data_IF_263092779461
#
_entry.id   IF_263092779461
#
_cell.length_a   1.000
_cell.length_b   1.000
_cell.length_c   1.000
_cell.angle_alpha   90.00
_cell.angle_beta   90.00
_cell.angle_gamma   90.00
#
_symmetry.space_group_name_H-M   'P 1'
#
loop_
_entity.id
_entity.type
_entity.pdbx_description
1 polymer ?
#
# COMPACT_ATOMS: atom_id res chain seq x y z
N UNK A 1 -22.97 7.68 58.88
CA UNK A 1 -21.95 6.66 57.36
C UNK A 1 -22.16 7.29 56.08
N UNK A 2 -23.65 8.21 55.91
CA UNK A 2 -24.34 8.07 54.12
C UNK A 2 -23.98 9.52 53.83
N UNK A 3 -23.04 10.56 55.04
CA UNK A 3 -23.08 12.42 54.25
C UNK A 3 -21.45 12.16 53.44
N UNK A 4 -20.58 10.85 53.53
CA UNK A 4 -19.87 11.07 53.29
C UNK A 4 -19.52 10.41 51.62
N UNK A 5 -20.22 9.79 51.07
CA UNK A 5 -21.02 9.26 49.81
C UNK A 5 -21.93 10.41 49.04
N UNK A 6 -22.39 11.19 49.59
CA UNK A 6 -22.92 12.19 48.91
C UNK A 6 -22.10 13.58 48.24
N UNK A 7 -20.86 13.89 49.07
CA UNK A 7 -19.80 14.82 48.89
C UNK A 7 -18.90 14.53 47.96
N UNK A 8 -19.15 13.08 47.59
CA UNK A 8 -17.85 12.32 46.54
C UNK A 8 -19.15 12.80 45.34
N UNK A 9 -20.29 12.29 45.29
CA UNK A 9 -21.20 12.44 43.90
C UNK A 9 -21.31 13.57 43.40
N UNK A 10 -21.42 14.82 44.49
CA UNK A 10 -21.90 15.95 44.07
C UNK A 10 -20.35 16.08 43.03
N UNK A 11 -19.48 16.61 43.92
CA UNK A 11 -17.81 16.58 43.49
C UNK A 11 -18.03 16.27 41.68
N UNK A 12 -18.19 14.72 41.68
CA UNK A 12 -17.84 13.91 40.65
C UNK A 12 -18.74 14.62 39.69
N UNK A 13 -20.29 14.82 39.82
CA UNK A 13 -20.98 15.62 38.88
C UNK A 13 -20.67 17.11 38.35
N UNK A 14 -20.26 17.78 39.81
CA UNK A 14 -19.46 19.31 39.27
C UNK A 14 -18.64 19.11 37.88
N UNK A 15 -17.99 18.36 38.03
CA UNK A 15 -16.62 18.04 37.21
C UNK A 15 -17.01 17.92 36.11
N UNK A 16 -18.10 16.74 35.64
CA UNK A 16 -18.48 16.26 34.61
C UNK A 16 -19.34 17.74 33.69
N UNK A 17 -20.44 18.51 35.10
CA UNK A 17 -20.90 19.48 34.44
C UNK A 17 -19.49 21.31 34.12
N UNK A 18 -18.69 20.69 33.90
CA UNK A 18 -17.62 21.51 34.14
C UNK A 18 -16.78 21.51 32.57
N UNK A 19 -17.09 19.94 32.49
CA UNK A 19 -16.35 19.54 31.77
C UNK A 19 -17.18 19.82 30.05
N UNK A 20 -18.35 19.74 30.60
CA UNK A 20 -19.49 20.04 29.39
C UNK A 20 -19.79 21.27 28.51
N UNK A 21 -19.06 22.22 29.90
CA UNK A 21 -19.45 23.39 29.70
C UNK A 21 -18.03 23.92 29.04
N UNK A 22 -17.36 23.37 29.34
CA UNK A 22 -15.70 23.56 28.12
C UNK A 22 -16.04 23.03 26.86
N UNK A 23 -15.88 22.13 26.97
CA UNK A 23 -16.25 21.52 25.54
C UNK A 23 -17.08 22.13 24.60
N UNK A 24 -18.39 22.95 25.35
CA UNK A 24 -19.43 23.47 24.58
C UNK A 24 -18.81 25.14 24.25
N UNK A 25 -18.20 25.58 25.48
CA UNK A 25 -17.03 26.92 24.90
C UNK A 25 -16.00 26.39 23.91
N UNK A 26 -15.47 25.46 24.22
CA UNK A 26 -14.29 24.98 22.65
C UNK A 26 -15.04 25.06 21.46
N UNK A 27 -16.23 24.18 21.63
CA UNK A 27 -17.28 24.27 19.80
C UNK A 27 -17.27 25.94 19.53
N UNK A 28 -17.86 26.54 20.12
CA UNK A 28 -18.40 27.84 20.26
C UNK A 28 -17.28 28.89 19.61
N UNK A 29 -15.49 28.45 20.14
CA UNK A 29 -14.79 29.24 19.71
C UNK A 29 -14.27 28.44 18.22
N UNK A 30 -14.55 27.16 18.35
CA UNK A 30 -13.86 26.87 16.93
C UNK A 30 -14.94 27.29 15.61
N UNK A 31 -16.33 27.28 16.20
CA UNK A 31 -17.00 27.96 15.31
C UNK A 31 -17.30 29.13 14.57
N UNK A 32 -16.74 30.40 15.76
CA UNK A 32 -16.63 31.61 15.63
C UNK A 32 -15.18 32.09 15.13
N UNK A 33 -14.43 30.96 14.91
CA UNK A 33 -13.20 31.15 14.25
C UNK A 33 -12.86 30.48 12.96
N UNK A 34 -13.73 29.43 12.66
CA UNK A 34 -14.07 29.24 11.33
C UNK A 34 -14.38 30.36 10.25
N UNK A 35 -13.49 30.64 9.19
CA UNK A 35 -13.89 31.30 8.51
C UNK A 35 -15.29 30.84 7.39
N UNK A 36 -16.46 32.36 7.77
CA UNK A 36 -17.37 31.67 6.61
C UNK A 36 -17.41 32.59 5.39
N UNK A 37 -17.96 31.02 4.83
CA UNK A 37 -17.94 31.11 3.14
C UNK A 37 -18.49 32.89 2.33
N UNK A 38 -17.43 33.53 1.68
CA UNK A 38 -18.27 34.26 1.39
C UNK A 38 -19.78 34.09 0.30
N UNK A 39 -20.55 34.69 1.25
CA UNK A 39 -21.86 35.10 0.21
C UNK A 39 -21.85 35.54 -1.11
N UNK A 40 -22.02 34.64 -2.12
CA UNK A 40 -22.35 35.10 -3.28
C UNK A 40 -23.40 36.00 -3.96
N UNK A 41 -23.09 36.92 -3.88
CA UNK A 41 -24.14 38.25 -4.22
C UNK A 41 -24.02 38.02 -5.78
N UNK A 42 -25.45 37.70 -6.39
CA UNK A 42 -26.19 37.88 -8.29
C UNK A 42 -25.49 39.02 -8.65
N UNK A 43 -24.62 39.27 -9.05
CA UNK A 43 -24.08 40.33 -10.23
C UNK A 43 -22.49 40.18 -10.09
N UNK A 44 -21.83 38.80 -10.66
CA UNK A 44 -20.31 39.74 -11.13
C UNK A 44 -20.55 38.16 -12.23
N UNK A 45 -21.70 38.37 -13.38
CA UNK A 45 -21.62 37.77 -14.19
C UNK A 45 -20.51 38.27 -15.73
N UNK A 46 -19.33 38.99 -15.51
CA UNK A 46 -18.21 39.06 -16.04
C UNK A 46 -16.84 39.32 -15.86
N UNK A 47 -16.31 38.19 -14.93
CA UNK A 47 -14.39 38.30 -15.46
C UNK A 47 -14.72 36.91 -14.90
N UNK A 48 -13.74 36.56 -16.31
CA UNK A 48 -12.55 35.44 -16.68
C UNK A 48 -13.24 33.97 -16.36
N UNK A 49 -13.63 33.14 -17.28
CA UNK A 49 -13.33 32.03 -17.33
C UNK A 49 -12.30 31.41 -17.55
N UNK A 50 -11.17 31.09 -16.08
CA UNK A 50 -10.34 30.63 -16.52
C UNK A 50 -10.28 29.38 -16.53
N UNK A 51 -9.88 28.86 -17.39
CA UNK A 51 -9.90 27.05 -18.42
C UNK A 51 -8.91 26.89 -17.13
N UNK A 52 -9.35 25.58 -16.65
CA UNK A 52 -8.13 24.83 -15.98
C UNK A 52 -7.61 23.94 -17.13
N UNK A 53 -6.72 24.45 -17.86
CA UNK A 53 -5.70 23.40 -18.57
C UNK A 53 -4.47 23.89 -17.59
N UNK A 54 -4.37 22.70 -17.00
CA UNK A 54 -2.83 22.57 -16.54
C UNK A 54 -1.99 22.96 -17.42
N UNK A 55 -0.71 24.07 -16.94
CA UNK A 55 0.06 24.04 -17.79
C UNK A 55 1.39 23.42 -17.93
N UNK A 56 1.41 21.94 -18.28
CA UNK A 56 2.72 21.01 -18.78
C UNK A 56 2.50 20.69 -20.05
N UNK A 57 3.14 21.55 -20.97
CA UNK A 57 3.07 21.22 -22.33
C UNK A 57 4.76 20.37 -22.21
N UNK A 58 4.35 19.24 -23.12
CA UNK A 58 5.52 18.11 -22.86
C UNK A 58 6.92 18.20 -24.02
N UNK A 59 8.11 18.63 -23.31
CA UNK A 59 8.74 19.03 -23.48
C UNK A 59 9.82 17.99 -24.28
N UNK A 60 9.93 18.00 -25.67
CA UNK A 60 10.67 17.08 -26.74
C UNK A 60 11.41 16.28 -26.41
N UNK A 61 11.61 14.95 -26.42
CA UNK A 61 12.82 14.54 -25.98
C UNK A 61 14.18 14.96 -26.39
N UNK A 62 15.36 15.12 -25.83
CA UNK A 62 16.74 15.23 -26.49
C UNK A 62 17.28 14.25 -26.81
N UNK A 63 17.93 13.59 -27.96
CA UNK A 63 18.22 12.92 -28.76
C UNK A 63 19.95 13.06 -28.56
N UNK A 64 20.37 11.78 -27.79
CA UNK A 64 21.90 11.84 -27.65
C UNK A 64 22.54 10.40 -28.60
N UNK A 65 22.97 10.76 -29.51
CA UNK A 65 23.28 10.27 -30.55
C UNK A 65 25.25 9.96 -29.76
N UNK A 66 25.07 8.23 -29.69
CA UNK A 66 26.92 7.92 -29.22
C UNK A 66 26.74 6.63 -29.69
N UNK A 67 27.07 6.51 -30.99
CA UNK A 67 27.66 5.11 -31.19
C UNK A 67 28.87 4.82 -30.69
N UNK A 68 29.33 3.65 -29.66
CA UNK A 68 30.73 3.42 -29.58
C UNK A 68 30.79 1.74 -30.33
N UNK A 69 31.32 2.07 -31.70
CA UNK A 69 32.03 0.83 -32.35
C UNK A 69 32.84 -0.35 -31.58
N UNK A 70 32.52 -1.33 -30.99
CA UNK A 70 33.68 -2.15 -30.52
C UNK A 70 34.17 -3.29 -31.66
N UNK A 71 35.07 -2.93 -32.31
CA UNK A 71 35.53 -4.15 -32.84
C UNK A 71 36.16 -5.27 -32.08
N UNK A 72 35.48 -6.39 -31.92
CA UNK A 72 36.01 -7.37 -31.52
C UNK A 72 36.60 -8.71 -32.88
N UNK A 73 38.01 -8.18 -32.00
CA UNK A 73 38.84 -9.18 -33.23
C UNK A 73 38.92 -10.40 -32.53
N UNK A 74 38.52 -11.73 -33.47
CA UNK A 74 38.36 -12.94 -33.05
C UNK A 74 39.61 -13.71 -32.77
N UNK A 75 40.32 -13.63 -31.38
CA UNK A 75 41.53 -14.83 -31.32
C UNK A 75 40.84 -16.33 -31.51
N UNK A 76 41.12 -17.02 -32.05
CA UNK A 76 40.75 -18.87 -31.43
C UNK A 76 41.13 -19.30 -30.25
N UNK A 77 40.09 -19.33 -29.33
CA UNK A 77 40.79 -20.29 -28.35
C UNK A 77 41.62 -22.05 -28.45
N UNK A 78 42.71 -21.74 -27.56
CA UNK A 78 43.45 -23.02 -27.24
C UNK A 78 42.84 -23.45 -26.22
N UNK A 79 42.97 -24.86 -26.42
CA UNK A 79 41.81 -26.11 -25.56
C UNK A 79 41.80 -26.26 -23.98
N UNK A 80 40.98 -26.38 -23.19
CA UNK A 80 40.78 -26.68 -22.04
C UNK A 80 40.77 -26.02 -20.38
N UNK A 81 40.01 -25.41 -20.83
CA UNK A 81 39.14 -24.48 -19.25
C UNK A 81 37.65 -24.53 -19.43
N UNK A 82 36.80 -25.72 -18.20
CA UNK A 82 35.95 -25.95 -17.95
C UNK A 82 35.32 -24.75 -17.28
N UNK A 83 33.84 -23.85 -18.50
CA UNK A 83 33.38 -23.32 -18.24
C UNK A 83 32.03 -23.65 -17.03
N UNK A 84 32.79 -22.56 -15.89
CA UNK A 84 31.49 -22.97 -14.63
C UNK A 84 30.43 -21.54 -15.57
N UNK A 85 29.59 -22.28 -15.56
CA UNK A 85 28.10 -21.32 -16.69
C UNK A 85 27.77 -20.78 -14.96
N UNK A 86 27.73 -19.46 -14.41
CA UNK A 86 27.42 -18.89 -13.84
C UNK A 86 26.10 -18.46 -14.55
N UNK A 87 24.99 -19.12 -13.99
CA UNK A 87 23.49 -19.09 -14.16
C UNK A 87 23.29 -17.85 -13.78
N UNK A 88 22.81 -16.69 -15.21
CA UNK A 88 22.47 -15.53 -14.92
C UNK A 88 21.77 -15.64 -13.95
N UNK A 89 21.32 -15.15 -12.97
CA UNK A 89 20.33 -14.92 -11.81
C UNK A 89 19.39 -14.19 -12.59
N UNK A 90 18.23 -14.82 -12.88
CA UNK A 90 16.81 -13.66 -13.12
C UNK A 90 16.94 -12.73 -11.84
N UNK A 91 16.67 -11.34 -12.81
CA UNK A 91 16.30 -10.12 -11.39
C UNK A 91 15.18 -10.63 -10.94
N UNK A 92 14.95 -10.18 -9.59
CA UNK A 92 13.63 -10.52 -8.96
C UNK A 92 12.88 -9.16 -9.20
N UNK A 93 11.98 -8.68 -9.86
CA UNK A 93 11.03 -8.24 -10.00
C UNK A 93 9.74 -8.04 -9.11
N UNK A 94 10.20 -6.43 -8.41
CA UNK A 94 9.00 -6.46 -7.19
C UNK A 94 7.87 -5.34 -8.07
N UNK A 95 6.35 -6.09 -7.88
CA UNK A 95 5.33 -5.81 -8.44
C UNK A 95 4.43 -5.06 -7.07
N UNK A 96 4.48 -4.16 -6.77
CA UNK A 96 3.97 -3.48 -6.03
C UNK A 96 2.37 -3.01 -6.69
N UNK A 97 1.53 -3.49 -5.64
CA UNK A 97 -0.01 -3.47 -5.45
C UNK A 97 -0.44 -2.15 -5.31
N UNK A 98 -0.91 -0.55 -5.72
CA UNK A 98 -1.78 -0.26 -5.44
C UNK A 98 -3.18 0.21 -5.29
N UNK A 99 -4.08 -0.34 -4.62
CA UNK A 99 -5.45 0.94 -4.48
C UNK A 99 -5.29 2.00 -4.36
N UNK A 100 -5.85 3.19 -5.00
CA UNK A 100 -6.13 4.05 -4.98
C UNK A 100 -7.72 4.53 -5.19
N UNK A 101 -8.48 5.93 -4.65
CA UNK A 101 -9.19 6.48 -4.91
C UNK A 101 -9.46 7.65 -4.96
N UNK A 102 -10.60 8.51 -5.56
CA UNK A 102 -10.64 9.66 -5.73
C UNK A 102 -10.90 10.24 -4.82
N UNK A 103 -9.91 11.03 -3.89
CA UNK A 103 -10.07 12.36 -2.85
C UNK A 103 -9.38 13.64 -2.61
N UNK A 104 -9.10 14.30 -1.89
CA UNK A 104 -8.50 15.83 -1.77
C UNK A 104 -6.99 15.50 -1.56
N UNK A 105 -6.47 14.55 -1.11
CA UNK A 105 -5.31 13.82 -1.01
C UNK A 105 -4.22 13.04 -1.76
N UNK A 106 -5.24 12.36 -2.90
CA UNK A 106 -5.25 11.00 -3.86
C UNK A 106 -3.46 11.62 -4.93
N UNK A 107 -3.63 12.50 -5.36
CA UNK A 107 -2.60 12.98 -6.27
C UNK A 107 -1.52 13.09 -5.02
N UNK A 108 -1.21 14.05 -4.22
CA UNK A 108 -0.67 14.28 -2.98
C UNK A 108 0.43 13.10 -2.32
N UNK A 109 -0.74 12.05 -2.10
CA UNK A 109 -0.22 10.30 -1.83
C UNK A 109 0.59 10.05 -3.06
N UNK A 110 -0.11 9.50 -4.21
CA UNK A 110 0.29 9.14 -5.62
C UNK A 110 1.77 9.70 -6.15
N UNK A 111 2.05 11.44 -5.43
CA UNK A 111 3.22 12.07 -5.42
C UNK A 111 4.26 11.24 -4.87
N UNK A 112 4.33 11.43 -3.52
CA UNK A 112 4.87 11.16 -2.44
C UNK A 112 5.90 9.44 -2.80
N UNK A 113 4.55 8.75 -3.31
CA UNK A 113 5.06 7.00 -3.20
C UNK A 113 5.63 7.14 -4.44
N UNK A 114 5.09 8.14 -5.25
CA UNK A 114 5.90 7.65 -7.11
C UNK A 114 7.41 7.82 -6.45
N UNK A 115 7.62 8.80 -5.83
CA UNK A 115 9.12 9.54 -5.45
C UNK A 115 10.14 8.51 -4.61
N UNK A 116 9.22 7.95 -3.40
CA UNK A 116 9.83 6.79 -3.06
C UNK A 116 10.49 5.78 -4.31
N UNK A 117 9.63 5.01 -4.82
CA UNK A 117 9.60 3.99 -5.81
C UNK A 117 10.28 4.39 -7.11
N UNK A 118 10.66 5.65 -7.39
CA UNK A 118 11.98 5.32 -8.49
C UNK A 118 13.39 5.13 -8.26
N UNK A 119 13.38 5.03 -6.53
CA UNK A 119 14.52 4.66 -6.38
C UNK A 119 14.88 3.00 -6.08
N UNK A 120 13.57 2.69 -6.50
CA UNK A 120 13.79 1.05 -6.68
C UNK A 120 14.02 0.55 -7.96
N UNK A 121 15.20 -0.50 -8.18
CA UNK A 121 15.43 -1.13 -9.22
C UNK A 121 14.51 -2.11 -9.62
N UNK A 122 14.27 -2.56 -10.66
CA UNK A 122 13.59 -4.13 -11.01
C UNK A 122 12.52 -3.81 -10.30
N UNK A 123 11.63 -3.21 -10.84
CA UNK A 123 10.30 -2.66 -9.81
C UNK A 123 8.71 -2.47 -11.24
N UNK A 124 8.07 -3.07 -10.72
CA UNK A 124 6.72 -2.50 -11.87
C UNK A 124 5.67 -2.06 -10.57
N UNK A 125 5.28 -1.10 -11.03
CA UNK A 125 4.05 -0.47 -10.64
C UNK A 125 2.50 -0.66 -10.84
N UNK A 126 1.71 -1.73 -10.20
CA UNK A 126 0.37 -1.70 -10.48
C UNK A 126 -0.75 -0.96 -10.09
N UNK A 127 -0.92 0.26 -10.58
CA UNK A 127 -2.00 1.14 -9.86
C UNK A 127 -3.26 0.80 -10.56
N UNK A 128 -4.25 0.08 -9.08
CA UNK A 128 -6.07 0.35 -9.77
C UNK A 128 -6.82 1.45 -8.79
N UNK A 129 -7.75 1.65 -9.93
CA UNK A 129 -8.34 3.14 -9.40
C UNK A 129 -10.31 2.09 -8.85
N UNK A 130 -10.01 2.51 -7.80
CA UNK A 130 -11.54 2.46 -7.39
C UNK A 130 -12.39 3.73 -8.04
N UNK A 131 -12.70 3.48 -9.39
CA UNK A 131 -13.87 4.34 -10.28
C UNK A 131 -13.95 3.30 -11.54
N UNK A 132 -15.14 3.68 -12.28
CA UNK A 132 -15.44 3.38 -13.62
C UNK A 132 -14.75 3.18 -14.63
N UNK A 133 -13.60 3.91 -14.70
CA UNK A 133 -12.67 4.62 -15.62
C UNK A 133 -11.61 4.84 -15.06
N UNK A 134 -10.66 4.88 -16.11
CA UNK A 134 -9.26 5.50 -15.78
C UNK A 134 -9.69 7.02 -15.77
N UNK A 135 -9.28 7.29 -14.51
CA UNK A 135 -9.21 8.99 -14.57
C UNK A 135 -8.34 9.78 -15.63
N UNK A 136 -8.56 10.70 -16.22
CA UNK A 136 -7.20 11.88 -16.20
C UNK A 136 -6.22 12.03 -15.43
N UNK A 137 -6.58 12.10 -14.43
CA UNK A 137 -5.52 12.27 -13.45
C UNK A 137 -4.42 11.43 -12.81
N UNK A 138 -4.91 10.30 -12.93
CA UNK A 138 -4.24 9.13 -12.88
C UNK A 138 -2.99 8.96 -14.14
N UNK A 139 -4.23 8.87 -15.22
CA UNK A 139 -3.42 9.05 -16.42
C UNK A 139 -1.97 9.55 -16.63
N UNK A 140 -2.66 10.98 -16.40
CA UNK A 140 -1.42 11.59 -16.64
C UNK A 140 -0.13 11.34 -15.65
N UNK A 141 -0.91 11.56 -14.57
CA UNK A 141 0.54 11.60 -13.41
C UNK A 141 1.03 10.46 -13.60
N UNK A 142 0.85 9.05 -13.98
CA UNK A 142 1.87 7.99 -14.41
C UNK A 142 2.11 7.76 -15.14
N UNK A 143 1.59 8.44 -16.71
CA UNK A 143 2.27 8.76 -17.72
C UNK A 143 3.99 9.84 -17.29
N UNK A 144 3.81 10.62 -16.71
CA UNK A 144 4.79 11.54 -16.05
C UNK A 144 5.75 11.59 -14.71
N UNK A 145 5.10 10.22 -14.72
CA UNK A 145 5.95 8.97 -13.39
C UNK A 145 7.52 8.68 -13.32
N UNK A 146 7.62 8.42 -15.31
CA UNK A 146 8.86 7.71 -15.43
C UNK A 146 8.78 6.32 -14.84
N UNK A 147 7.98 5.96 -14.18
CA UNK A 147 8.40 3.91 -13.61
C UNK A 147 7.38 3.13 -14.87
N UNK A 148 7.99 2.32 -14.65
CA UNK A 148 7.21 1.07 -15.31
C UNK A 148 6.27 0.82 -14.58
N UNK A 149 4.58 0.98 -15.16
CA UNK A 149 3.57 0.47 -14.51
C UNK A 149 2.54 -0.03 -15.08
N UNK A 150 1.40 -0.59 -14.36
CA UNK A 150 0.30 -0.78 -15.29
C UNK A 150 -0.79 -0.25 -14.58
N UNK A 151 -2.15 0.31 -15.32
CA UNK A 151 -3.21 1.07 -14.91
C UNK A 151 -4.15 0.45 -15.21
N UNK A 152 -4.97 -0.02 -13.98
CA UNK A 152 -6.16 -0.67 -13.92
C UNK A 152 -7.50 0.25 -13.09
N UNK A 153 -8.47 0.19 -13.63
CA UNK A 153 -9.17 0.36 -12.65
C UNK A 153 -10.70 -0.72 -12.57
N UNK A 154 -11.22 -0.69 -10.87
CA UNK A 154 -12.36 -1.41 -10.78
C UNK A 154 -13.42 -0.66 -9.71
N UNK A 155 -14.41 -0.44 -9.96
CA UNK A 155 -15.18 0.25 -8.75
C UNK A 155 -15.58 -0.68 -7.98
N UNK A 156 -15.17 -0.23 -6.86
CA UNK A 156 -16.05 -1.78 -5.46
C UNK A 156 -17.81 -1.19 -5.46
N UNK A 157 -18.34 -2.51 -5.84
CA UNK A 157 -19.58 -2.58 -5.78
C UNK A 157 -20.27 -1.44 -4.55
N UNK A 158 -21.23 -1.43 -4.59
CA UNK A 158 -22.33 -0.57 -3.85
C UNK A 158 -22.35 -1.19 -2.68
N UNK A 159 -22.85 -2.21 -2.41
CA UNK A 159 -23.26 -3.61 -1.13
C UNK A 159 -21.53 -3.68 -0.39
N UNK A 160 -20.73 -3.22 -1.02
CA UNK A 160 -19.56 -3.34 -0.53
C UNK A 160 -18.60 -2.00 -0.17
N UNK A 161 -19.43 -1.09 -0.21
CA UNK A 161 -19.11 0.37 0.25
C UNK A 161 -19.37 0.74 1.80
N UNK A 162 -18.43 1.36 2.63
CA UNK A 162 -19.17 1.90 3.86
C UNK A 162 -20.15 3.02 3.73
N UNK A 163 -21.44 2.16 4.30
CA UNK A 163 -22.60 3.38 4.74
C UNK A 163 -22.05 4.56 5.40
N UNK A 164 -22.83 5.47 5.09
CA UNK A 164 -22.44 7.22 5.32
C UNK A 164 -23.31 7.17 7.12
N UNK A 165 -23.18 6.61 7.48
CA UNK A 165 -23.25 6.51 8.78
C UNK A 165 -22.83 5.00 9.70
N UNK A 166 -21.90 4.71 9.04
CA UNK A 166 -21.37 3.45 9.63
C UNK A 166 -19.76 3.96 9.41
N UNK A 167 -19.37 3.28 10.78
CA UNK A 167 -17.75 3.95 10.81
C UNK A 167 -17.11 3.08 9.93
N UNK A 168 -15.75 3.77 9.45
CA UNK A 168 -15.33 3.29 8.03
C UNK A 168 -14.66 1.57 8.27
N UNK A 169 -14.47 1.62 9.33
CA UNK A 169 -13.69 -0.03 9.62
C UNK A 169 -14.70 -1.12 9.46
N UNK A 170 -15.83 -0.65 9.11
CA UNK A 170 -16.76 -2.09 9.17
C UNK A 170 -16.61 -2.76 8.00
N UNK A 171 -16.23 -2.14 6.43
CA UNK A 171 -16.11 -2.50 5.41
C UNK A 171 -14.78 -2.15 5.00
N UNK A 172 -14.21 -3.56 4.35
CA UNK A 172 -12.64 -3.21 4.14
C UNK A 172 -12.71 -2.36 2.44
N UNK A 173 -11.50 -2.07 2.60
CA UNK A 173 -10.90 -0.76 1.07
C UNK A 173 -10.00 -1.53 0.42
N UNK A 174 -10.04 -1.27 -1.09
CA UNK A 174 -9.20 -1.56 -1.82
C UNK A 174 -9.08 -3.43 -2.31
N UNK A 175 -10.30 -4.22 -1.67
CA UNK A 175 -10.07 -5.67 -2.08
C UNK A 175 -10.66 -6.19 -3.22
N UNK A 176 -11.55 -5.20 -3.94
CA UNK A 176 -11.82 -5.53 -6.02
C UNK A 176 -10.65 -5.03 -6.47
N UNK A 177 -10.02 -4.08 -6.17
CA UNK A 177 -8.25 -3.30 -6.53
C UNK A 177 -7.56 -4.21 -6.53
N UNK A 178 -7.15 -4.85 -5.41
CA UNK A 178 -6.32 -6.32 -5.19
C UNK A 178 -6.41 -7.31 -5.78
N UNK A 179 -7.37 -7.55 -5.72
CA UNK A 179 -8.25 -9.04 -6.96
C UNK A 179 -8.00 -8.74 -8.34
N UNK A 180 -8.18 -7.74 -8.89
CA UNK A 180 -8.28 -7.63 -10.46
C UNK A 180 -6.33 -7.89 -10.51
N UNK A 181 -5.59 -7.08 -10.13
CA UNK A 181 -4.37 -6.99 -9.91
C UNK A 181 -3.68 -8.23 -9.79
N UNK A 182 -4.38 -9.00 -9.25
CA UNK A 182 -4.12 -10.55 -8.88
C UNK A 182 -4.32 -10.98 -10.01
N UNK A 183 -5.75 -10.94 -10.59
CA UNK A 183 -5.99 -11.47 -12.22
C UNK A 183 -4.91 -11.05 -12.83
N UNK A 184 -5.03 -9.57 -12.93
CA UNK A 184 -3.59 -8.73 -14.08
C UNK A 184 -2.09 -9.94 -13.85
N UNK A 185 -1.76 -10.42 -13.10
CA UNK A 185 0.05 -11.24 -12.70
C UNK A 185 -0.46 -12.45 -13.28
N UNK A 186 -1.94 -13.14 -12.83
CA UNK A 186 -2.26 -14.19 -13.49
C UNK A 186 -1.90 -14.44 -14.95
N UNK A 187 -2.85 -13.39 -15.67
CA UNK A 187 -3.01 -13.16 -16.87
C UNK A 187 -1.25 -12.58 -17.72
N UNK A 188 -0.92 -12.12 -17.17
CA UNK A 188 0.25 -11.46 -17.98
C UNK A 188 1.62 -11.96 -17.29
N UNK A 189 1.84 -12.64 -16.13
CA UNK A 189 3.38 -12.50 -15.91
C UNK A 189 3.91 -14.52 -16.12
N UNK A 190 4.77 -14.58 -17.17
CA UNK A 190 4.97 -15.94 -17.47
C UNK A 190 6.11 -15.91 -16.26
N UNK A 191 5.84 -17.08 -15.34
CA UNK A 191 7.07 -17.43 -14.42
C UNK A 191 8.41 -18.68 -14.96
N UNK A 192 8.00 -18.68 -15.95
CA UNK A 192 9.52 -19.53 -16.63
C UNK A 192 10.41 -18.26 -17.13
N UNK A 193 9.96 -17.17 -17.60
CA UNK A 193 10.80 -16.34 -17.32
C UNK A 193 11.22 -14.62 -16.68
N UNK A 194 10.80 -15.10 -15.54
CA UNK A 194 10.00 -13.97 -14.65
C UNK A 194 10.20 -14.31 -13.63
N UNK A 195 11.13 -14.06 -12.11
CA UNK A 195 11.26 -13.61 -11.31
C UNK A 195 10.38 -12.93 -10.43
N UNK A 196 9.63 -13.15 -9.54
CA UNK A 196 9.22 -11.66 -8.87
C UNK A 196 8.74 -12.23 -7.81
N UNK A 197 8.08 -10.86 -7.11
CA UNK A 197 7.33 -10.95 -5.74
C UNK A 197 6.57 -9.73 -6.07
N UNK A 198 5.25 -10.04 -5.05
CA UNK A 198 3.81 -9.02 -5.24
C UNK A 198 3.99 -8.52 -3.63
N UNK A 199 3.74 -7.44 -4.01
CA UNK A 199 3.63 -6.53 -2.28
C UNK A 199 2.48 -5.50 -3.04
N UNK A 200 1.56 -6.11 -1.52
CA UNK A 200 0.18 -4.56 -1.46
C UNK A 200 0.47 -3.54 -0.77
N UNK A 201 0.38 -2.15 -1.13
CA UNK A 201 1.00 -0.87 -0.91
C UNK A 201 0.25 -0.31 -1.15
N UNK A 202 -0.65 -0.08 0.21
CA UNK A 202 -1.58 0.90 -0.13
C UNK A 202 -1.38 2.44 -0.23
N UNK A 203 -2.07 3.59 -0.86
CA UNK A 203 -1.38 4.61 -1.33
C UNK A 203 -1.21 5.77 -0.38
N UNK A 204 -1.45 5.10 0.81
CA UNK A 204 -1.27 6.53 2.30
C UNK A 204 -0.10 5.89 2.91
N UNK A 205 0.36 4.25 3.01
CA UNK A 205 1.61 3.89 4.33
C UNK A 205 2.61 5.10 3.76
N UNK A 206 4.14 4.72 4.21
CA UNK A 206 5.12 5.13 4.16
C UNK A 206 6.25 3.78 4.44
N UNK A 207 7.08 3.99 2.82
CA UNK A 207 8.03 2.95 2.35
C UNK A 207 9.11 3.71 2.79
N UNK A 208 10.27 2.26 3.56
CA UNK A 208 11.66 2.95 3.24
C UNK A 208 12.27 1.96 2.19
N UNK A 209 13.24 2.13 1.52
CA UNK A 209 13.46 2.17 0.27
C UNK A 209 14.42 0.61 0.38
N UNK A 210 14.76 0.16 1.80
CA UNK A 210 15.63 -1.13 2.27
C UNK A 210 14.47 -2.46 2.01
N UNK A 211 12.90 -1.85 2.35
CA UNK A 211 12.06 -3.28 2.23
C UNK A 211 12.24 -3.59 1.26
N UNK A 212 11.83 -2.82 0.31
CA UNK A 212 11.79 -3.40 -1.24
C UNK A 212 12.94 -4.09 -1.30
N UNK A 213 14.40 -4.10 -0.74
CA UNK A 213 15.48 -5.15 -1.23
C UNK A 213 15.19 -6.31 -0.01
N UNK A 214 14.68 -6.33 0.88
CA UNK A 214 14.53 -7.18 1.47
C UNK A 214 13.42 -8.46 0.96
N UNK A 215 12.57 -8.24 0.53
CA UNK A 215 11.24 -8.81 -0.65
C UNK A 215 12.38 -9.66 -2.03
N UNK A 216 13.07 -9.05 -2.56
CA UNK A 216 14.21 -9.93 -3.33
C UNK A 216 13.96 -11.06 -3.65
N UNK A 217 14.78 -11.65 -2.51
CA UNK A 217 14.84 -13.24 -1.94
C UNK A 217 13.70 -14.10 -1.67
N UNK A 218 12.12 -13.74 -1.14
CA UNK A 218 11.14 -14.12 -1.18
C UNK A 218 10.95 -15.39 -1.86
N UNK A 219 11.24 -16.68 -0.99
CA UNK A 219 10.33 -17.75 -1.73
C UNK A 219 8.99 -18.32 -2.30
N UNK A 220 8.56 -18.19 -0.84
CA UNK A 220 7.43 -18.38 -0.56
C UNK A 220 6.43 -17.01 -0.10
N UNK A 221 6.72 -16.91 1.35
CA UNK A 221 6.11 -15.78 2.36
C UNK A 221 7.05 -14.73 2.75
N UNK A 222 7.27 -13.70 2.68
CA UNK A 222 8.33 -13.16 3.55
C UNK A 222 7.38 -12.04 4.36
N UNK A 223 7.41 -12.21 5.39
CA UNK A 223 6.93 -10.85 6.12
C UNK A 223 8.12 -10.39 7.48
N UNK A 224 7.55 -9.08 7.79
CA UNK A 224 7.92 -8.21 8.76
C UNK A 224 7.24 -7.03 9.75
N UNK A 225 7.78 -7.01 10.83
CA UNK A 225 6.81 -5.89 11.56
C UNK A 225 6.57 -4.22 11.02
N UNK A 226 5.50 -3.78 11.18
CA UNK A 226 4.98 -2.75 10.62
C UNK A 226 4.58 -1.50 12.15
N UNK A 227 4.77 -0.65 11.34
CA UNK A 227 4.98 0.49 12.72
C UNK A 227 2.96 0.86 12.31
N UNK A 228 2.70 1.51 13.81
CA UNK A 228 1.62 1.84 13.82
C UNK A 228 -0.07 1.52 13.41
N UNK A 229 0.54 -0.21 13.14
CA UNK A 229 -0.68 -1.08 13.08
C UNK A 229 -1.28 -1.62 14.59
N UNK A 230 -2.23 -2.63 14.15
CA UNK A 230 -2.75 -3.61 15.17
C UNK A 230 -3.03 -3.08 16.62
N UNK A 231 -3.29 -1.49 16.97
CA UNK A 231 -2.92 -0.84 17.96
C UNK A 231 -1.96 -1.04 18.96
N UNK A 232 -0.95 -0.64 18.12
CA UNK A 232 0.74 -0.64 18.74
C UNK A 232 1.68 0.35 18.17
N UNK A 233 2.62 0.57 18.74
CA UNK A 233 3.68 0.98 18.12
C UNK A 233 4.30 0.36 16.63
N UNK A 234 4.12 -0.71 17.04
CA UNK A 234 4.38 -2.06 16.02
C UNK A 234 3.62 -2.65 16.08
N UNK A 235 3.36 -3.63 14.74
CA UNK A 235 2.99 -5.07 15.27
C UNK A 235 3.51 -6.01 14.10
N UNK A 236 3.47 -6.84 14.03
CA UNK A 236 4.23 -8.21 13.43
C UNK A 236 4.78 -9.41 13.43
N UNK A 237 5.20 -10.36 13.29
CA UNK A 237 5.59 -11.29 13.38
C UNK A 237 7.25 -11.78 13.91
N UNK A 238 7.16 -12.58 15.56
CA UNK A 238 8.27 -12.49 16.25
C UNK A 238 9.22 -14.03 15.95
N UNK A 239 10.02 -13.34 15.54
CA UNK A 239 11.07 -14.15 14.67
C UNK A 239 12.11 -14.86 15.59
N UNK A 240 12.82 -15.90 15.13
CA UNK A 240 13.96 -16.67 15.97
C UNK A 240 14.25 -17.50 14.81
N UNK A 241 15.51 -17.17 14.50
CA UNK A 241 16.69 -18.17 13.72
C UNK A 241 16.00 -18.61 12.27
N UNK A 242 15.45 -16.83 11.84
CA UNK A 242 14.89 -16.99 10.56
C UNK A 242 13.70 -17.33 10.25
N UNK A 243 12.71 -17.99 11.33
CA UNK A 243 11.43 -18.37 11.39
C UNK A 243 10.58 -17.65 12.50
N UNK A 244 9.29 -17.37 11.82
CA UNK A 244 7.95 -16.77 12.70
C UNK A 244 8.02 -17.93 13.41
N UNK A 245 7.99 -17.62 14.82
CA UNK A 245 7.68 -18.70 16.02
C UNK A 245 6.16 -17.95 16.83
N UNK A 246 6.00 -16.53 16.28
CA UNK A 246 4.76 -16.34 16.98
C UNK A 246 4.29 -15.01 16.40
N UNK A 247 3.32 -13.77 16.89
CA UNK A 247 3.01 -12.53 16.77
C UNK A 247 2.90 -11.90 17.62
N UNK A 248 3.18 -10.47 17.14
CA UNK A 248 3.19 -9.69 18.25
C UNK A 248 1.63 -8.53 17.65
N UNK A 249 0.71 -8.16 18.55
CA UNK A 249 -0.22 -7.72 18.21
C UNK A 249 -1.53 -7.38 19.66
N UNK A 250 -1.98 -5.75 19.58
CA UNK A 250 -2.79 -5.90 20.53
C UNK A 250 -4.58 -6.37 19.72
N UNK A 251 -4.60 -6.17 18.97
CA UNK A 251 -6.01 -5.95 17.64
C UNK A 251 -6.23 -7.62 17.11
N UNK A 252 -7.00 -8.32 17.85
CA UNK A 252 -7.21 -9.56 17.45
C UNK A 252 -6.16 -10.41 17.14
N UNK A 253 -5.89 -11.06 18.55
CA UNK A 253 -4.56 -11.77 18.31
C UNK A 253 -5.00 -13.20 17.90
N UNK A 254 -5.98 -13.72 17.65
CA UNK A 254 -6.28 -14.94 17.75
C UNK A 254 -6.85 -15.68 16.22
N UNK A 255 -6.33 -14.37 14.93
CA UNK A 255 -5.99 -14.58 13.84
C UNK A 255 -4.84 -15.27 13.60
N UNK A 256 -4.98 -16.46 12.24
CA UNK A 256 -3.70 -17.40 11.89
C UNK A 256 -2.73 -16.32 11.34
N UNK A 257 -3.10 -15.48 11.16
CA UNK A 257 -2.03 -14.58 10.59
C UNK A 257 -2.24 -13.25 10.62
N UNK A 258 -2.00 -12.62 12.36
CA UNK A 258 -2.28 -11.17 12.71
C UNK A 258 -1.69 -10.12 12.01
N UNK A 259 -1.46 -9.69 10.99
CA UNK A 259 -0.73 -8.87 10.30
C UNK A 259 -1.40 -8.08 9.41
N UNK A 260 -0.83 -6.73 9.36
CA UNK A 260 -1.64 -6.09 8.45
C UNK A 260 -1.36 -6.26 7.16
N UNK A 261 -1.47 -5.52 5.74
CA UNK A 261 -1.55 -5.57 4.67
C UNK A 261 -0.23 -5.15 4.35
N UNK A 262 0.75 -4.74 4.21
CA UNK A 262 1.82 -4.08 4.77
C UNK A 262 2.84 -4.49 4.78
N UNK A 263 2.61 -5.71 5.93
CA UNK A 263 3.46 -6.67 6.21
C UNK A 263 4.21 -7.47 5.82
N UNK A 264 3.91 -8.28 4.85
CA UNK A 264 3.69 -9.01 3.92
C UNK A 264 4.28 -9.18 2.32
N UNK A 265 5.10 -10.28 1.95
CA UNK A 265 5.15 -9.76 -0.07
C UNK A 265 4.96 -11.44 -0.15
N UNK A 266 4.63 -12.02 -1.25
CA UNK A 266 4.51 -13.00 -1.60
C UNK A 266 5.51 -13.31 -3.01
N UNK A 267 6.07 -14.51 -3.40
CA UNK A 267 6.12 -14.72 -4.74
C UNK A 267 5.31 -15.03 -5.56
N UNK A 268 5.35 -14.11 -6.63
CA UNK A 268 4.39 -14.72 -7.58
C UNK A 268 4.13 -15.91 -8.20
N UNK A 269 5.95 -16.11 -8.70
CA UNK A 269 4.81 -18.04 -9.09
C UNK A 269 3.92 -18.99 -7.51
N UNK A 270 4.19 -18.30 -6.32
CA UNK A 270 3.30 -19.01 -5.13
C UNK A 270 1.59 -18.80 -5.68
N UNK A 271 1.39 -17.46 -6.07
CA UNK A 271 0.02 -16.97 -6.22
C UNK A 271 -0.54 -17.46 -7.72
N UNK A 272 0.03 -17.93 -8.58
CA UNK A 272 0.50 -18.32 -9.72
C UNK A 272 0.10 -19.39 -10.14
N UNK A 273 1.19 -20.36 -9.44
CA UNK A 273 1.46 -21.65 -9.63
C UNK A 273 0.84 -22.38 -8.37
N UNK A 274 1.01 -22.17 -7.16
CA UNK A 274 0.82 -23.40 -6.65
C UNK A 274 -0.38 -23.14 -5.98
N UNK A 275 -1.27 -21.61 -5.77
CA UNK A 275 -1.91 -21.17 -5.50
C UNK A 275 -3.26 -20.27 -5.62
N UNK A 276 -3.34 -20.56 -7.36
CA UNK A 276 -4.43 -20.04 -8.03
C UNK A 276 -5.70 -19.72 -7.91
N UNK A 277 -6.25 -19.98 -6.70
CA UNK A 277 -7.77 -19.30 -6.50
C UNK A 277 -7.17 -18.32 -5.56
N UNK A 278 -5.74 -18.28 -4.66
CA UNK A 278 -6.11 -17.27 -3.93
C UNK A 278 -6.75 -16.08 -3.95
N UNK A 279 -7.40 -15.74 -3.22
CA UNK A 279 -7.51 -13.70 -3.41
C UNK A 279 -8.53 -13.18 -2.28
N UNK A 280 -8.42 -12.06 -1.98
CA UNK A 280 -9.03 -11.47 -0.70
C UNK A 280 -10.40 -11.49 -0.78
N UNK A 281 -11.44 -12.11 0.09
CA UNK A 281 -12.54 -11.88 0.83
C UNK A 281 -13.13 -10.82 0.84
N UNK A 282 -13.60 -10.45 -0.01
CA UNK A 282 -14.81 -8.99 0.03
C UNK A 282 -15.99 -8.94 1.28
N UNK A 283 -16.02 -10.24 1.72
CA UNK A 283 -16.97 -10.84 2.50
C UNK A 283 -16.51 -11.09 4.28
N UNK A 284 -14.87 -10.84 4.30
CA UNK A 284 -14.71 -10.98 5.39
C UNK A 284 -14.49 -9.95 6.42
N UNK A 285 -14.97 -10.70 7.74
CA UNK A 285 -14.74 -9.46 9.01
C UNK A 285 -14.09 -8.26 8.85
N UNK A 286 -14.14 -7.31 9.45
CA UNK A 286 -13.33 -6.23 9.94
C UNK A 286 -12.56 -6.29 10.62
N UNK A 287 -11.11 -6.44 10.05
CA UNK A 287 -9.68 -6.98 10.35
C UNK A 287 -9.18 -8.15 9.80
N UNK A 288 -9.69 -8.86 9.16
CA UNK A 288 -9.41 -10.16 8.95
C UNK A 288 -9.44 -10.46 7.04
N UNK A 289 -9.33 -9.49 6.82
CA UNK A 289 -8.87 -9.51 5.15
C UNK A 289 -7.94 -9.82 5.06
N UNK A 290 -6.54 -9.81 5.57
CA UNK A 290 -5.46 -10.05 5.53
C UNK A 290 -5.33 -11.89 5.70
N UNK A 291 -6.01 -12.34 6.81
CA UNK A 291 -6.41 -13.78 7.03
C UNK A 291 -7.06 -14.55 6.14
N UNK A 292 -7.70 -13.49 5.67
CA UNK A 292 -8.83 -14.46 4.27
C UNK A 292 -7.94 -14.89 3.12
N UNK A 293 -7.14 -13.97 3.20
CA UNK A 293 -5.75 -14.47 1.78
C UNK A 293 -5.09 -15.57 2.14
N UNK A 294 -4.20 -14.82 3.12
CA UNK A 294 -2.69 -15.71 3.96
C UNK A 294 -3.39 -17.20 4.31
N UNK A 295 -4.52 -17.61 4.64
CA UNK A 295 -4.73 -19.26 4.67
C UNK A 295 -5.14 -19.81 3.76
N UNK A 296 -5.29 -18.67 2.39
CA UNK A 296 -5.02 -19.71 1.19
C UNK A 296 -3.72 -19.92 0.64
N UNK A 297 -2.82 -18.78 0.73
CA UNK A 297 -1.58 -18.49 0.64
C UNK A 297 -0.75 -19.87 1.04
N UNK A 298 -0.57 -19.88 2.53
CA UNK A 298 -0.08 -20.79 2.97
C UNK A 298 -0.34 -20.77 4.43
N UNK A 299 0.81 -21.69 4.84
CA UNK A 299 0.86 -22.15 6.65
C UNK A 299 2.23 -21.07 7.10
N UNK A 300 2.01 -20.93 8.75
CA UNK A 300 3.20 -20.18 9.39
C UNK A 300 4.27 -21.08 8.58
N UNK A 301 4.75 -22.51 8.88
CA UNK A 301 5.67 -23.17 8.21
C UNK A 301 6.60 -22.48 6.84
N UNK A 302 5.17 -21.38 5.97
CA UNK A 302 5.48 -21.36 4.67
C UNK A 302 6.46 -19.42 4.69
N UNK A 303 6.28 -18.93 6.29
CA UNK A 303 6.54 -17.45 6.16
C UNK A 303 8.19 -17.59 6.56
N UNK A 304 9.02 -16.70 5.95
CA UNK A 304 10.25 -16.58 6.01
C UNK A 304 10.43 -14.54 6.76
N UNK A 305 10.93 -14.86 7.62
CA UNK A 305 11.57 -13.72 8.41
C UNK A 305 12.24 -12.84 7.82
N UNK A 306 11.78 -11.66 7.40
CA UNK A 306 12.50 -10.22 7.32
C UNK A 306 12.98 -9.10 7.84
N UNK A 307 13.92 -8.28 7.43
CA UNK A 307 13.72 -7.51 8.22
C UNK A 307 14.75 -7.59 9.67
N UNK A 308 16.05 -8.08 9.09
CA UNK A 308 16.82 -8.18 10.57
C UNK A 308 16.30 -9.28 11.78
N UNK A 309 15.64 -10.60 11.09
CA UNK A 309 14.53 -11.35 11.92
C UNK A 309 13.52 -10.66 12.57
N UNK A 310 12.97 -10.13 12.36
CA UNK A 310 11.69 -9.20 12.63
C UNK A 310 11.85 -7.82 13.31
N UNK A 311 13.34 -7.44 13.59
CA UNK A 311 13.67 -6.80 14.32
C UNK A 311 13.34 -5.49 14.01
N UNK A 312 13.67 -5.22 13.10
CA UNK A 312 13.34 -3.79 12.06
C UNK A 312 11.99 -3.33 11.21
N UNK A 313 11.55 -2.09 11.50
CA UNK A 313 10.67 -2.07 11.07
C UNK A 313 10.84 -0.56 10.07
N UNK A 314 10.34 -0.95 8.13
CA UNK A 314 10.52 0.04 7.32
C UNK A 314 8.96 0.37 6.24
N UNK A 315 8.59 0.23 7.80
CA UNK A 315 7.16 0.89 6.97
C UNK A 315 5.64 1.20 8.02
N UNK A 316 4.63 1.67 7.93
CA UNK A 316 3.65 1.88 8.41
C UNK A 316 2.43 0.82 7.64
#
# INVERSE_FOLDING_TARGET
>A
MMFRGIIKYVAFFGVLVGIAIITRVLEQVVEKASPKAPKTNENDDQLVRRDLTNTDSPSSPLKNTAQAKLEITVEQPKTGEKKIVKKLSLKTIVYAVTPTYARFLQKAELTRLSQTLKHVKDFHWIVVEDSYQKTPLVTRFLANSGLNYTHLNIRTPVELRPLKNKPRWTKARGVEQRNIAIKWLRDNININKTNGVVYFADDDNTYDIRLFEEMRDIKKIGVWPVAFTGAARYAGPLCKDGRVVGFYTNWRPSRTFPLDMAAFAINVKRLIVDKPKAHFDADAKPGDLENSFLEQVGTREDLEARASNCSKVYNN
#
